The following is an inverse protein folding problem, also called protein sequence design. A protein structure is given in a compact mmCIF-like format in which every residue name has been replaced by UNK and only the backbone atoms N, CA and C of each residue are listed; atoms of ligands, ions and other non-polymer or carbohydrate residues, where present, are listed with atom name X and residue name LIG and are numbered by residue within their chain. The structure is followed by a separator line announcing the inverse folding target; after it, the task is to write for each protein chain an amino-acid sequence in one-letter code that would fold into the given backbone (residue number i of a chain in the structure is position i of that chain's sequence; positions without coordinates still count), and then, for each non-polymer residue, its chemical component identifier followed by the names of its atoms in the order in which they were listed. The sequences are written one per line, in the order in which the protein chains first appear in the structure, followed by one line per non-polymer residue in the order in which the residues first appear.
data_IF_696962906325
#
_entry.id   IF_696962906325
#
_cell.length_a   1.000
_cell.length_b   1.000
_cell.length_c   1.000
_cell.angle_alpha   90.00
_cell.angle_beta   90.00
_cell.angle_gamma   90.00
#
_symmetry.space_group_name_H-M   'P 1'
#
loop_
_entity.id
_entity.type
_entity.pdbx_description
1 polymer ?
#
# COMPACT_ATOMS: atom_id res chain seq x y z
N UNK A 1 -16.49 -0.48 62.50
CA UNK A 1 -15.95 0.38 61.87
C UNK A 1 -14.93 -0.09 60.33
N UNK A 2 -14.60 -1.18 60.06
CA UNK A 2 -13.25 -1.70 59.09
C UNK A 2 -13.82 -2.36 58.02
N UNK A 3 -15.19 -2.80 57.94
CA UNK A 3 -15.51 -2.86 56.26
C UNK A 3 -15.59 -1.84 55.55
N UNK A 4 -16.06 -0.41 55.81
CA UNK A 4 -16.88 0.63 54.88
C UNK A 4 -15.28 1.04 54.52
N UNK A 5 -14.33 1.62 55.21
CA UNK A 5 -13.37 1.84 55.16
C UNK A 5 -12.20 0.59 53.73
N UNK A 6 -12.23 -0.24 53.62
CA UNK A 6 -12.25 -1.59 52.88
C UNK A 6 -12.57 -1.32 51.78
N UNK A 7 -14.20 -1.15 51.68
CA UNK A 7 -14.65 -1.33 50.45
C UNK A 7 -14.09 0.06 49.76
N UNK A 8 -13.99 1.17 50.54
CA UNK A 8 -13.80 2.31 50.07
C UNK A 8 -12.46 2.28 49.41
N UNK A 9 -11.36 1.82 49.69
CA UNK A 9 -9.76 1.37 49.36
C UNK A 9 -10.17 0.27 47.84
N UNK A 10 -10.82 -0.59 48.05
CA UNK A 10 -11.38 -1.32 47.03
C UNK A 10 -12.02 -0.88 45.81
N UNK A 11 -12.77 0.32 46.28
CA UNK A 11 -13.60 1.05 45.39
C UNK A 11 -12.45 2.06 44.19
N UNK A 12 -11.69 2.85 45.18
CA UNK A 12 -10.49 3.67 44.92
C UNK A 12 -9.38 2.91 44.02
N UNK A 13 -8.96 1.75 44.21
CA UNK A 13 -8.21 1.30 43.70
C UNK A 13 -8.54 0.53 42.33
N UNK A 14 -9.73 0.10 42.06
CA UNK A 14 -10.65 -0.14 40.93
C UNK A 14 -10.49 1.09 40.10
N UNK A 15 -11.41 1.95 40.80
CA UNK A 15 -11.50 3.11 39.44
C UNK A 15 -9.84 3.73 39.37
N UNK A 16 -8.82 3.55 39.62
CA UNK A 16 -7.31 3.70 39.82
C UNK A 16 -6.74 2.92 38.64
N UNK A 17 -7.40 1.99 38.58
CA UNK A 17 -6.63 0.42 38.07
C UNK A 17 -7.51 0.66 35.98
N UNK A 18 -9.03 1.40 36.47
CA UNK A 18 -9.56 1.46 35.27
C UNK A 18 -9.26 2.77 34.64
N UNK A 19 -9.07 4.11 35.34
CA UNK A 19 -8.02 4.89 34.48
C UNK A 19 -6.34 4.51 34.04
N UNK A 20 -5.91 3.84 34.80
CA UNK A 20 -4.50 3.69 34.43
C UNK A 20 -4.87 2.85 32.66
N UNK A 21 -5.60 1.60 32.99
CA UNK A 21 -5.93 1.06 31.74
C UNK A 21 -6.60 1.94 30.56
N UNK A 22 -7.43 2.98 30.59
CA UNK A 22 -8.05 3.55 29.59
C UNK A 22 -7.27 4.50 28.88
N UNK A 23 -6.09 4.82 30.07
CA UNK A 23 -5.04 5.89 29.35
C UNK A 23 -4.14 5.30 29.21
N UNK A 24 -3.69 3.86 29.20
CA UNK A 24 -1.91 3.55 29.09
C UNK A 24 -2.38 2.33 28.26
N UNK A 25 -3.52 1.45 27.98
CA UNK A 25 -4.22 0.74 27.11
C UNK A 25 -3.78 1.14 25.57
N UNK A 26 -2.33 0.99 25.19
CA UNK A 26 -2.18 1.47 23.81
C UNK A 26 -2.88 0.71 22.86
N UNK A 27 -3.94 1.19 22.19
CA UNK A 27 -4.29 0.99 20.83
C UNK A 27 -3.13 1.58 20.36
N UNK A 28 -2.57 0.60 19.58
CA UNK A 28 -1.25 1.14 18.71
C UNK A 28 -1.54 2.21 17.78
N UNK A 29 -1.42 3.57 18.35
CA UNK A 29 -0.66 4.63 17.30
C UNK A 29 0.65 4.51 17.15
N UNK A 30 1.25 3.50 16.87
CA UNK A 30 3.03 3.88 16.91
C UNK A 30 2.88 5.06 15.52
N UNK A 31 4.11 6.07 16.62
CA UNK A 31 4.53 7.11 15.83
C UNK A 31 4.65 6.74 14.34
N UNK A 32 4.21 7.82 12.95
CA UNK A 32 4.45 7.40 11.97
C UNK A 32 6.39 7.63 11.91
N UNK A 33 7.34 6.71 11.39
CA UNK A 33 8.47 6.51 11.22
C UNK A 33 8.97 8.35 11.29
N UNK A 34 9.45 8.68 12.21
CA UNK A 34 10.33 10.04 12.43
C UNK A 34 11.62 9.84 11.35
N UNK A 35 11.31 10.04 10.39
CA UNK A 35 12.84 10.09 9.89
C UNK A 35 13.48 11.20 10.56
N UNK A 36 14.54 11.13 11.14
CA UNK A 36 15.81 12.02 11.23
C UNK A 36 15.40 13.53 10.99
N UNK A 37 14.86 14.29 11.04
CA UNK A 37 14.58 15.86 10.70
C UNK A 37 15.95 15.89 10.00
N UNK A 38 16.53 15.50 8.66
CA UNK A 38 16.85 16.64 7.68
C UNK A 38 15.80 17.90 7.51
N UNK A 39 16.45 18.45 7.65
CA UNK A 39 15.42 19.90 7.32
C UNK A 39 14.83 19.92 5.84
N UNK A 40 13.48 19.85 6.05
CA UNK A 40 12.37 19.19 4.89
C UNK A 40 13.47 20.57 3.34
N UNK A 41 13.53 20.51 2.80
CA UNK A 41 13.98 21.11 1.81
C UNK A 41 12.83 21.50 1.26
N UNK A 42 12.71 22.89 0.71
CA UNK A 42 11.84 23.53 -0.06
C UNK A 42 10.54 22.38 -1.30
N UNK A 43 11.62 21.61 -1.85
CA UNK A 43 11.21 21.06 -2.88
C UNK A 43 10.36 19.93 -2.13
N UNK A 44 10.77 19.15 -1.10
CA UNK A 44 9.96 17.94 -0.16
C UNK A 44 8.16 18.58 0.58
N UNK A 45 8.47 19.73 0.96
CA UNK A 45 7.35 20.77 1.37
C UNK A 45 6.39 20.77 0.16
N UNK A 46 6.59 21.29 -0.68
CA UNK A 46 5.71 21.25 -2.13
C UNK A 46 5.26 20.04 -2.99
N UNK A 47 6.06 19.06 -2.69
CA UNK A 47 5.30 17.96 -3.09
C UNK A 47 4.69 17.47 -2.62
N UNK A 48 4.71 17.24 -0.97
CA UNK A 48 3.78 17.20 -0.25
C UNK A 48 2.25 17.82 -0.34
N UNK A 49 2.52 18.74 -0.41
CA UNK A 49 1.49 19.67 -0.80
C UNK A 49 0.54 19.76 -1.57
N UNK A 50 1.53 19.18 -3.10
CA UNK A 50 0.83 18.64 -4.44
C UNK A 50 0.30 17.66 -4.28
N UNK A 51 0.94 16.93 -4.09
CA UNK A 51 0.81 15.27 -3.39
C UNK A 51 -1.06 15.07 -2.52
N UNK A 52 -1.17 15.81 -1.88
CA UNK A 52 -2.17 16.21 -0.97
C UNK A 52 -3.59 16.74 -1.43
N UNK A 53 -2.71 17.40 -2.64
CA UNK A 53 -3.80 18.38 -3.63
C UNK A 53 -4.61 17.17 -4.42
N UNK A 54 -3.84 16.02 -4.73
CA UNK A 54 -4.57 15.00 -5.55
C UNK A 54 -5.06 14.61 -4.92
N UNK A 55 -6.40 14.45 -5.48
CA UNK A 55 -8.03 13.84 -5.26
C UNK A 55 -7.97 11.98 -5.06
N UNK A 56 -8.05 11.30 -4.49
CA UNK A 56 -9.02 10.14 -4.40
C UNK A 56 -8.67 10.07 -5.67
N UNK A 57 -8.19 9.10 -6.87
CA UNK A 57 -9.09 8.84 -7.99
C UNK A 57 -9.95 7.91 -7.90
N UNK A 58 -11.28 7.83 -8.30
CA UNK A 58 -11.57 6.62 -7.84
C UNK A 58 -12.28 6.25 -9.50
N UNK A 59 -12.52 5.17 -9.84
CA UNK A 59 -13.11 4.34 -11.09
C UNK A 59 -14.38 4.35 -10.64
N UNK A 60 -15.26 4.26 -11.23
CA UNK A 60 -16.53 3.83 -11.75
C UNK A 60 -16.17 2.08 -12.00
N UNK A 61 -16.81 1.61 -11.15
CA UNK A 61 -16.65 -0.40 -11.88
C UNK A 61 -17.85 -0.50 -12.08
N UNK A 62 -18.99 0.31 -12.03
CA UNK A 62 -20.43 -0.05 -12.60
C UNK A 62 -20.79 -0.55 -13.97
N UNK A 63 -19.72 0.19 -14.30
CA UNK A 63 -19.61 0.00 -16.03
C UNK A 63 -19.28 -1.55 -16.74
N UNK A 64 -18.46 -1.88 -15.70
CA UNK A 64 -18.32 -3.50 -16.08
C UNK A 64 -19.34 -4.03 -15.66
N UNK A 65 -20.50 -4.08 -15.10
CA UNK A 65 -21.60 -4.90 -14.82
C UNK A 65 -22.75 -4.60 -15.93
N UNK A 66 -22.50 -3.76 -17.16
CA UNK A 66 -23.39 -3.90 -17.88
C UNK A 66 -23.31 -5.36 -19.17
N UNK A 67 -23.89 -5.41 -19.64
CA UNK A 67 -24.19 -6.59 -20.34
C UNK A 67 -23.31 -6.07 -21.50
N UNK A 68 -23.03 -5.12 -21.88
CA UNK A 68 -22.10 -5.20 -23.02
C UNK A 68 -20.76 -5.18 -22.87
N UNK A 69 -20.25 -5.09 -21.70
CA UNK A 69 -18.54 -5.42 -21.17
C UNK A 69 -18.52 -6.86 -20.47
N UNK A 70 -19.90 -7.87 -19.96
CA UNK A 70 -20.34 -8.82 -20.15
C UNK A 70 -20.05 -9.99 -21.23
N UNK A 71 -20.02 -9.58 -22.19
CA UNK A 71 -20.29 -9.59 -23.35
C UNK A 71 -18.78 -9.64 -24.27
N UNK A 72 -17.92 -9.30 -23.67
CA UNK A 72 -17.15 -9.07 -24.02
C UNK A 72 -16.36 -10.50 -24.58
N UNK A 73 -15.69 -10.77 -25.52
CA UNK A 73 -14.93 -11.69 -25.68
C UNK A 73 -13.80 -11.67 -26.03
N UNK A 74 -12.59 -12.39 -25.53
CA UNK A 74 -11.32 -11.94 -25.88
C UNK A 74 -10.97 -12.66 -27.12
N UNK A 75 -10.78 -12.11 -28.12
CA UNK A 75 -9.96 -12.42 -28.91
C UNK A 75 -8.48 -12.19 -29.50
N UNK A 76 -7.37 -12.59 -28.09
CA UNK A 76 -6.15 -12.12 -28.49
C UNK A 76 -5.64 -14.09 -28.90
N UNK A 77 -4.96 -13.61 -29.97
CA UNK A 77 -4.11 -14.78 -30.66
C UNK A 77 -2.92 -14.61 -29.11
N UNK A 78 -2.95 -16.13 -28.83
CA UNK A 78 -1.48 -16.33 -28.39
C UNK A 78 -0.22 -16.14 -29.15
N UNK A 79 0.20 -15.63 -28.53
CA UNK A 79 1.63 -15.07 -29.16
C UNK A 79 2.80 -16.45 -28.79
N UNK A 80 3.06 -17.05 -29.96
CA UNK A 80 4.84 -18.13 -29.17
C UNK A 80 5.56 -17.50 -29.29
N UNK A 81 6.15 -17.76 -28.30
CA UNK A 81 7.96 -17.05 -28.31
C UNK A 81 8.58 -17.08 -29.43
N UNK A 82 8.70 -16.63 -30.46
CA UNK A 82 9.84 -17.06 -31.29
C UNK A 82 11.45 -17.73 -30.59
N UNK A 83 12.04 -18.42 -31.31
CA UNK A 83 13.57 -18.45 -30.78
C UNK A 83 14.38 -17.15 -30.85
N UNK A 84 15.66 -16.41 -30.18
CA UNK A 84 15.93 -15.51 -30.41
C UNK A 84 16.82 -15.51 -31.33
N UNK A 85 16.91 -14.75 -32.46
CA UNK A 85 17.63 -14.82 -33.61
C UNK A 85 18.88 -14.89 -33.13
N UNK A 86 19.79 -14.80 -34.90
CA UNK A 86 20.68 -14.73 -34.62
C UNK A 86 21.50 -13.77 -33.88
N UNK A 87 22.71 -13.91 -33.05
CA UNK A 87 23.29 -13.01 -32.59
C UNK A 87 24.34 -11.60 -33.63
N UNK A 88 24.42 -12.04 -34.84
CA UNK A 88 25.18 -11.30 -36.19
C UNK A 88 23.62 -11.66 -37.53
N UNK A 89 22.87 -10.90 -37.50
CA UNK A 89 21.81 -10.82 -38.95
C UNK A 89 22.48 -10.99 -40.01
N UNK A 90 23.51 -10.81 -40.19
CA UNK A 90 24.14 -10.69 -41.54
C UNK A 90 25.51 -11.60 -40.90
N UNK A 91 26.19 -12.45 -40.62
CA UNK A 91 27.15 -13.45 -40.76
C UNK A 91 26.97 -14.32 -41.74
N UNK A 92 27.43 -14.70 -42.32
CA UNK A 92 27.41 -16.19 -43.59
C UNK A 92 26.92 -17.21 -42.68
N UNK A 93 25.79 -17.72 -43.93
CA UNK A 93 25.00 -18.78 -43.35
C UNK A 93 26.10 -19.96 -43.61
N UNK A 94 26.61 -20.76 -42.46
CA UNK A 94 27.27 -22.17 -42.41
C UNK A 94 26.82 -22.78 -43.80
N UNK A 95 27.86 -22.87 -44.31
CA UNK A 95 27.52 -24.15 -45.90
C UNK A 95 27.46 -23.43 -47.01
N UNK A 96 26.45 -22.11 -46.72
CA UNK A 96 26.35 -21.64 -47.91
C UNK A 96 27.87 -20.16 -48.45
N UNK A 97 28.43 -21.04 -49.37
CA UNK A 97 29.44 -20.01 -50.01
C UNK A 97 28.94 -18.93 -50.76
N UNK A 98 29.47 -18.25 -50.57
CA UNK A 98 29.14 -16.77 -51.38
C UNK A 98 30.18 -16.79 -52.69
N UNK A 99 29.55 -17.05 -53.65
CA UNK A 99 30.13 -17.29 -54.85
C UNK A 99 30.25 -16.05 -55.53
#
# INVERSE_FOLDING_TARGET
MKSNTITLIVLTLLAAAAAYWFFFSGSGNEPPLTVAISTESEAQARFQALASELQPLTFDTGIFSEARFLALVDITTPVTPETAGRLDPFAPVPGVSAK
#
